data_IF_993107339617
#
_entry.id   IF_993107339617
#
_cell.length_a   1.000
_cell.length_b   1.000
_cell.length_c   1.000
_cell.angle_alpha   90.00
_cell.angle_beta   90.00
_cell.angle_gamma   90.00
#
_symmetry.space_group_name_H-M   'P 1'
#
loop_
_entity.id
_entity.type
_entity.pdbx_description
1 polymer ?
#
# COMPACT_ATOMS: atom_id res chain seq x y z
N UNK A 1 5.81 45.14 -11.13
CA UNK A 1 5.95 44.90 -10.89
C UNK A 1 6.16 43.51 -10.93
N UNK A 2 5.90 43.10 -10.40
CA UNK A 2 6.30 41.67 -9.42
C UNK A 2 5.79 40.59 -9.47
N UNK A 3 6.00 40.23 -9.75
CA UNK A 3 5.02 39.38 -9.54
C UNK A 3 5.31 37.95 -9.10
N UNK A 4 5.80 37.67 -9.26
CA UNK A 4 5.34 36.51 -8.46
C UNK A 4 5.43 35.36 -7.99
N UNK A 5 5.00 34.87 -8.62
CA UNK A 5 4.70 33.27 -8.52
C UNK A 5 5.01 32.63 -7.86
N UNK A 6 5.64 32.47 -7.66
CA UNK A 6 5.97 31.66 -6.92
C UNK A 6 5.70 30.49 -6.31
N UNK A 7 4.95 30.34 -5.86
CA UNK A 7 4.15 29.68 -5.33
C UNK A 7 4.01 27.92 -5.71
N UNK A 8 3.97 28.32 -6.18
CA UNK A 8 3.49 27.03 -7.19
C UNK A 8 4.26 25.84 -6.74
N UNK A 9 4.95 25.40 -6.83
CA UNK A 9 5.58 24.67 -6.41
C UNK A 9 5.35 23.74 -4.93
N UNK A 10 4.81 23.80 -4.75
CA UNK A 10 4.85 22.69 -3.55
C UNK A 10 4.14 21.62 -3.72
N UNK A 11 3.42 21.38 -4.68
CA UNK A 11 3.02 20.32 -4.58
C UNK A 11 3.02 19.33 -4.49
N UNK A 12 3.94 18.82 -4.89
CA UNK A 12 4.29 17.64 -5.67
C UNK A 12 4.81 16.19 -4.58
N UNK A 13 5.14 17.12 -3.54
CA UNK A 13 6.26 16.21 -2.82
C UNK A 13 4.94 15.35 -1.82
N UNK A 14 4.29 15.13 -1.48
CA UNK A 14 3.71 13.91 -0.33
C UNK A 14 3.25 12.93 -0.96
N UNK A 15 2.93 12.71 -2.34
CA UNK A 15 3.07 11.51 -3.09
C UNK A 15 4.35 11.08 -3.25
N UNK A 16 5.42 11.48 -3.50
CA UNK A 16 6.56 10.97 -3.39
C UNK A 16 7.12 10.28 -2.60
N UNK A 17 6.63 10.64 -1.06
CA UNK A 17 6.94 10.16 0.00
C UNK A 17 6.36 8.74 0.24
N UNK A 18 5.37 8.42 -0.56
CA UNK A 18 5.10 6.87 -0.35
C UNK A 18 4.92 6.38 -1.74
N UNK A 19 5.14 7.03 -2.60
CA UNK A 19 5.65 6.04 -3.67
C UNK A 19 6.93 5.16 -4.10
N UNK A 20 6.58 4.15 -4.47
CA UNK A 20 7.44 3.09 -4.74
C UNK A 20 7.59 2.23 -4.16
N UNK A 21 8.95 1.35 -4.35
CA UNK A 21 8.33 0.07 -3.50
C UNK A 21 9.14 -0.14 -2.05
N UNK A 22 8.10 -1.22 -1.48
CA UNK A 22 8.21 -1.64 0.02
C UNK A 22 8.05 -2.56 0.27
N UNK A 23 8.93 -2.83 1.71
CA UNK A 23 8.91 -4.42 2.06
C UNK A 23 7.98 -4.60 2.97
N UNK A 24 7.45 -5.09 3.03
CA UNK A 24 5.82 -5.64 3.83
C UNK A 24 7.03 -6.36 4.85
N UNK A 25 6.32 -6.00 6.38
CA UNK A 25 6.69 -6.04 7.68
C UNK A 25 7.08 -7.39 8.02
N UNK A 26 6.54 -8.45 7.45
CA UNK A 26 7.22 -9.78 7.23
C UNK A 26 7.98 -10.33 6.03
N UNK A 27 8.76 -9.46 5.12
CA UNK A 27 9.29 -9.75 4.78
C UNK A 27 9.37 -10.57 3.46
N UNK A 28 7.71 -11.10 3.04
CA UNK A 28 7.52 -11.94 2.40
C UNK A 28 6.98 -11.28 1.08
N UNK A 29 6.90 -10.36 0.56
CA UNK A 29 6.21 -9.22 -0.03
C UNK A 29 7.18 -8.21 -0.55
N UNK A 30 7.03 -7.33 -1.93
CA UNK A 30 7.55 -6.21 -2.29
C UNK A 30 6.39 -5.75 -2.63
N UNK A 31 5.94 -4.33 -2.37
CA UNK A 31 4.62 -3.44 -2.75
C UNK A 31 4.74 -2.41 -3.30
N UNK A 32 3.89 -2.57 -4.54
CA UNK A 32 4.63 -1.08 -5.30
C UNK A 32 3.79 -0.22 -4.88
N UNK A 33 3.68 0.98 -4.84
CA UNK A 33 2.59 2.19 -4.16
C UNK A 33 3.01 3.12 -5.66
N UNK A 34 1.76 3.71 -5.91
CA UNK A 34 1.83 4.43 -7.16
C UNK A 34 0.38 5.43 -7.24
N UNK A 35 0.12 5.87 -8.17
CA UNK A 35 -1.23 6.79 -8.57
C UNK A 35 -2.04 5.69 -9.46
N UNK A 36 -3.24 5.82 -8.77
CA UNK A 36 -4.53 4.70 -9.28
C UNK A 36 -5.34 6.16 -9.55
N UNK A 37 -5.37 6.69 -10.82
CA UNK A 37 -5.62 8.36 -11.01
C UNK A 37 -6.20 9.33 -9.97
N UNK A 38 -6.79 9.95 -9.10
CA UNK A 38 -6.84 10.72 -8.14
C UNK A 38 -6.28 10.53 -7.04
N UNK A 39 -6.17 8.98 -6.83
CA UNK A 39 -5.98 8.22 -5.86
C UNK A 39 -4.74 7.15 -5.54
N UNK A 40 -4.17 6.52 -4.53
CA UNK A 40 -2.91 6.15 -4.57
C UNK A 40 -3.26 4.24 -4.19
N UNK A 41 -2.84 3.43 -4.54
CA UNK A 41 -2.86 2.24 -5.00
C UNK A 41 -1.75 1.53 -4.69
N UNK A 42 -1.32 0.16 -4.19
CA UNK A 42 -0.35 -0.39 -4.03
C UNK A 42 -0.86 -2.10 -4.80
N UNK A 43 0.23 -2.43 -5.22
CA UNK A 43 0.00 -3.71 -6.00
C UNK A 43 1.32 -4.30 -5.44
N UNK A 44 1.03 -5.89 -5.57
CA UNK A 44 2.49 -6.80 -5.15
C UNK A 44 3.02 -6.60 -6.54
N UNK A 45 4.49 -6.18 -6.24
CA UNK A 45 5.40 -6.43 -7.32
C UNK A 45 6.29 -7.61 -7.39
N UNK A 46 6.57 -8.47 -6.05
CA UNK A 46 7.05 -9.67 -6.28
C UNK A 46 7.20 -10.58 -4.97
N UNK A 47 6.65 -11.66 -4.83
CA UNK A 47 7.01 -12.44 -3.54
C UNK A 47 8.15 -13.30 -3.23
N UNK A 48 8.94 -12.85 -1.79
CA UNK A 48 9.91 -12.77 -1.42
C UNK A 48 9.96 -14.22 -0.53
N UNK A 49 9.03 -14.50 -0.11
CA UNK A 49 8.66 -15.95 0.36
C UNK A 49 9.25 -17.45 -0.14
N UNK A 50 9.96 -17.96 0.16
CA UNK A 50 9.84 -19.27 -0.73
C UNK A 50 9.43 -20.60 -0.22
N UNK A 51 9.34 -21.62 -0.68
CA UNK A 51 9.20 -23.33 -0.49
C UNK A 51 7.72 -23.51 -0.96
N UNK A 52 7.43 -25.46 -1.10
CA UNK A 52 6.10 -25.20 -1.64
C UNK A 52 4.88 -24.71 -1.26
N UNK A 53 5.03 -24.54 0.25
CA UNK A 53 3.67 -24.52 0.41
C UNK A 53 3.51 -22.79 0.62
N UNK A 54 4.22 -22.05 -0.13
CA UNK A 54 4.06 -20.38 -0.52
C UNK A 54 3.38 -20.48 -1.92
N UNK A 55 1.78 -19.87 -1.26
CA UNK A 55 1.03 -19.64 -2.59
C UNK A 55 1.77 -18.90 -3.66
N UNK A 56 1.25 -18.91 -4.77
CA UNK A 56 1.64 -18.32 -5.85
C UNK A 56 0.36 -17.48 -6.36
N UNK A 57 -0.99 -17.65 -6.07
CA UNK A 57 -2.12 -17.22 -6.38
C UNK A 57 -3.34 -16.84 -5.36
N UNK A 58 -4.18 -16.14 -5.72
CA UNK A 58 -4.95 -15.75 -4.83
C UNK A 58 -6.02 -16.50 -4.17
N UNK A 59 -5.26 -17.88 -3.04
CA UNK A 59 -5.76 -19.09 -2.92
C UNK A 59 -6.78 -18.63 -1.37
N UNK A 60 -6.87 -17.93 -1.04
CA UNK A 60 -7.37 -17.46 0.43
C UNK A 60 -8.57 -16.64 0.18
N UNK A 61 -8.61 -15.86 -0.96
CA UNK A 61 -9.81 -15.14 -1.64
C UNK A 61 -11.20 -15.89 -0.80
N UNK A 62 -12.14 -15.01 -0.40
CA UNK A 62 -13.44 -15.35 -0.05
C UNK A 62 -14.38 -15.60 -0.93
N UNK A 63 -13.89 -14.90 -2.26
CA UNK A 63 -14.84 -15.13 -4.23
C UNK A 63 -13.87 -16.00 -4.38
N UNK A 64 -14.13 -17.42 -4.52
CA UNK A 64 -13.63 -18.42 -5.16
C UNK A 64 -13.38 -18.70 -6.45
N UNK A 65 -13.78 -17.41 -7.28
CA UNK A 65 -13.37 -17.35 -8.92
C UNK A 65 -12.60 -16.75 -9.19
N UNK A 66 -12.09 -15.84 -8.21
CA UNK A 66 -10.73 -14.89 -7.93
C UNK A 66 -9.13 -15.42 -7.30
N UNK A 67 -9.49 -17.09 -6.81
CA UNK A 67 -8.61 -17.54 -5.83
C UNK A 67 -7.48 -18.50 -6.99
N UNK A 68 -7.73 -18.30 -8.76
CA UNK A 68 -6.86 -18.57 -9.32
C UNK A 68 -5.85 -17.15 -9.61
N UNK A 69 -6.03 -16.13 -9.28
CA UNK A 69 -5.64 -14.81 -9.82
C UNK A 69 -4.46 -14.91 -9.40
N UNK A 70 -3.12 -14.21 -10.14
CA UNK A 70 -1.60 -14.35 -9.48
C UNK A 70 -1.54 -13.25 -8.45
N UNK A 71 -0.86 -13.36 -7.19
CA UNK A 71 -0.26 -12.64 -6.69
C UNK A 71 0.78 -11.36 -6.82
N UNK A 72 1.41 -12.36 -7.65
CA UNK A 72 2.01 -10.60 -8.02
C UNK A 72 1.12 -9.73 -9.42
N UNK A 73 1.20 -8.93 -9.23
CA UNK A 73 0.05 -7.92 -9.54
C UNK A 73 -1.32 -7.74 -9.12
N UNK A 74 -1.43 -8.47 -7.91
CA UNK A 74 -2.66 -8.13 -7.68
C UNK A 74 -2.53 -6.93 -6.75
N UNK A 75 -3.51 -5.96 -6.60
CA UNK A 75 -4.68 -4.89 -5.56
C UNK A 75 -4.15 -4.95 -4.64
N UNK A 76 -3.54 -4.50 -3.91
CA UNK A 76 -3.30 -5.29 -1.88
C UNK A 76 -3.69 -3.87 -1.17
N UNK A 77 -3.15 -2.56 -1.96
CA UNK A 77 -3.62 -1.50 -1.37
C UNK A 77 -4.44 -0.38 -2.37
N UNK A 78 -5.78 0.03 -1.91
CA UNK A 78 -6.68 0.34 -2.96
C UNK A 78 -7.14 1.99 -2.71
N UNK A 79 -7.27 3.12 -3.21
CA UNK A 79 -8.18 4.05 -3.37
C UNK A 79 -7.57 4.85 -1.97
N UNK A 80 -6.56 5.54 -1.73
CA UNK A 80 -6.29 6.07 -0.56
C UNK A 80 -6.05 7.71 -1.32
N UNK A 81 -6.61 8.44 -0.09
CA UNK A 81 -6.95 10.07 -1.03
C UNK A 81 -5.58 10.88 0.37
N UNK A 82 -5.29 11.69 -0.19
CA UNK A 82 -4.42 12.65 0.69
C UNK A 82 -5.30 12.99 2.14
N UNK A 83 -4.54 12.74 3.24
CA UNK A 83 -5.37 13.73 4.36
C UNK A 83 -4.00 14.45 5.30
N UNK A 84 -3.27 15.50 4.93
CA UNK A 84 -2.48 15.96 5.52
C UNK A 84 -1.27 15.23 5.25
N UNK A 85 -1.10 15.06 6.34
CA UNK A 85 0.40 13.77 6.69
C UNK A 85 0.20 12.36 5.96
N UNK A 86 -1.03 11.80 5.86
CA UNK A 86 -1.54 10.84 5.77
C UNK A 86 -2.28 10.39 4.36
N UNK A 87 -1.92 8.96 4.17
CA UNK A 87 -3.23 8.34 3.06
C UNK A 87 -4.22 7.98 3.49
N UNK A 88 -5.60 8.11 3.64
CA UNK A 88 -6.70 7.70 4.29
C UNK A 88 -7.67 7.13 3.37
N UNK A 89 -8.74 6.41 4.11
CA UNK A 89 -10.40 6.25 3.22
C UNK A 89 -9.78 5.12 2.03
N UNK A 90 -8.64 4.87 2.31
CA UNK A 90 -8.18 2.96 1.54
C UNK A 90 -8.50 1.82 1.93
N UNK A 91 -8.15 0.79 1.23
CA UNK A 91 -8.24 -0.40 1.97
C UNK A 91 -7.30 -1.34 1.64
N UNK A 92 -6.82 -1.86 2.75
CA UNK A 92 -5.53 -3.13 2.22
C UNK A 92 -6.11 -4.65 2.72
N UNK A 93 -5.97 -4.94 1.11
CA UNK A 93 -6.25 -6.96 1.43
C UNK A 93 -5.12 -7.29 1.40
N UNK A 94 -5.12 -8.19 2.87
CA UNK A 94 -4.30 -9.41 2.90
C UNK A 94 -4.52 -10.96 2.51
N UNK A 95 -3.60 -11.00 1.70
CA UNK A 95 -3.80 -12.25 0.73
C UNK A 95 -3.52 -14.00 1.52
N UNK A 96 -2.87 -13.57 2.94
CA UNK A 96 -2.29 -14.30 3.52
C UNK A 96 -3.80 -15.04 4.33
N UNK A 97 -4.99 -14.56 4.32
CA UNK A 97 -5.98 -14.25 5.14
C UNK A 97 -7.51 -14.32 4.49
N UNK A 98 -7.38 -13.62 3.23
CA UNK A 98 -8.66 -13.07 2.55
C UNK A 98 -9.24 -11.89 3.52
N UNK A 99 -8.95 -11.21 3.93
CA UNK A 99 -9.36 -10.40 4.65
C UNK A 99 -9.13 -9.05 3.71
N UNK A 100 -9.75 -8.06 4.01
CA UNK A 100 -10.10 -6.63 3.81
C UNK A 100 -10.44 -5.80 4.78
N UNK A 101 -9.59 -4.72 5.05
CA UNK A 101 -9.41 -3.75 6.53
C UNK A 101 -9.71 -2.54 5.92
N UNK A 102 -10.59 -1.55 6.49
CA UNK A 102 -9.99 -0.26 6.42
C UNK A 102 -8.87 0.49 6.54
N UNK A 103 -7.96 0.76 5.95
CA UNK A 103 -6.72 1.27 6.46
C UNK A 103 -6.26 2.82 5.84
N UNK A 104 -5.03 3.01 6.22
CA UNK A 104 -4.42 4.48 6.17
C UNK A 104 -2.77 3.93 6.23
N UNK A 105 -2.01 5.00 5.55
CA UNK A 105 -0.85 4.95 5.27
C UNK A 105 -0.14 5.98 5.85
N UNK A 106 0.61 6.12 6.83
CA UNK A 106 1.67 7.37 7.23
C UNK A 106 2.89 7.33 6.90
N UNK A 107 3.31 8.34 6.14
CA UNK A 107 5.02 8.32 6.23
C UNK A 107 5.42 8.45 7.72
N UNK A 108 6.67 8.04 8.17
CA UNK A 108 7.32 8.05 9.06
C UNK A 108 8.80 9.40 8.77
N UNK A 109 8.97 9.70 9.91
CA UNK A 109 10.25 10.83 9.38
C UNK A 109 11.37 9.97 9.12
N UNK A 110 11.98 8.56 9.70
CA UNK A 110 13.01 7.81 9.38
C UNK A 110 12.91 7.33 7.71
N UNK A 111 11.89 7.56 7.06
CA UNK A 111 11.74 6.59 6.09
C UNK A 111 10.88 5.56 5.70
N UNK A 112 10.65 4.94 6.70
CA UNK A 112 9.50 3.85 6.94
C UNK A 112 8.07 4.26 6.31
N UNK A 113 6.92 3.74 6.21
CA UNK A 113 5.90 3.42 6.16
C UNK A 113 5.14 2.49 7.06
N UNK A 114 4.02 3.23 7.76
CA UNK A 114 3.03 2.80 8.43
C UNK A 114 1.82 2.30 7.72
N UNK A 115 1.56 1.14 7.53
CA UNK A 115 0.31 0.94 7.27
C UNK A 115 -0.69 -0.04 8.56
N UNK A 116 -1.76 0.86 8.89
CA UNK A 116 -2.45 0.84 9.65
C UNK A 116 -4.14 0.32 9.11
N UNK A 117 -4.40 -1.27 9.20
CA UNK A 117 -5.31 -1.90 9.09
C UNK A 117 -6.42 -1.86 9.88
N UNK A 118 -8.02 -1.50 9.87
CA UNK A 118 -8.63 -1.86 10.70
C UNK A 118 -10.20 -2.34 10.54
N UNK A 119 -10.03 -3.06 11.69
CA UNK A 119 -11.95 -3.79 11.29
C UNK A 119 -12.40 -3.15 12.59
N UNK A 120 -13.72 -2.60 12.44
CA UNK A 120 -14.86 -1.94 13.03
C UNK A 120 -13.52 -0.56 13.79
N UNK A 121 -13.21 -0.90 15.21
CA UNK A 121 -12.92 -0.07 15.96
C UNK A 121 -11.47 -0.89 16.32
N UNK A 122 -11.15 -1.93 15.47
CA UNK A 122 -9.91 -2.61 16.26
C UNK A 122 -8.68 -2.43 15.16
N UNK A 123 -7.65 -1.69 15.30
CA UNK A 123 -6.63 -1.54 14.44
C UNK A 123 -5.16 -2.29 14.48
N UNK A 124 -4.60 -2.30 13.37
CA UNK A 124 -3.30 -2.80 13.66
C UNK A 124 -2.52 -2.21 12.81
N UNK A 125 -1.08 -2.13 13.27
CA UNK A 125 -0.35 -1.35 12.24
C UNK A 125 0.95 -2.06 11.84
N UNK A 126 1.54 -2.31 10.62
CA UNK A 126 2.75 -2.43 10.62
C UNK A 126 3.74 -1.61 9.96
N UNK A 127 5.10 -1.64 10.06
CA UNK A 127 6.17 -0.71 9.28
C UNK A 127 6.31 -1.38 8.47
N UNK A 128 6.60 -0.82 7.23
CA UNK A 128 7.04 -1.08 6.09
C UNK A 128 8.27 -0.54 5.78
N UNK A 129 9.53 -0.92 4.82
CA UNK A 129 10.57 -0.44 4.43
C UNK A 129 10.90 0.17 3.13
N UNK A 130 11.37 1.04 2.99
CA UNK A 130 11.61 1.31 1.41
C UNK A 130 12.93 0.31 1.15
N UNK A 131 12.42 -0.08 -0.22
CA UNK A 131 13.17 -1.16 -0.91
C UNK A 131 14.22 0.04 -1.85
N UNK A 132 14.75 0.29 -1.85
CA UNK A 132 15.63 1.19 -2.71
C UNK A 132 16.80 0.03 -4.34
#
# INVERSE_FOLDING_TARGET
>A
MSVVLAALLAASAPSAAVEGDWLTADRAAIVRIGSCGAHLCGAVARILARGPKVPRTDVHNPDPTLRSRPLVGLPVLIGFARDGAQWTGGRAYDAKTGRTYKARLTPNLDGSLTVTGCILFLCKSQRWTRVH
#
